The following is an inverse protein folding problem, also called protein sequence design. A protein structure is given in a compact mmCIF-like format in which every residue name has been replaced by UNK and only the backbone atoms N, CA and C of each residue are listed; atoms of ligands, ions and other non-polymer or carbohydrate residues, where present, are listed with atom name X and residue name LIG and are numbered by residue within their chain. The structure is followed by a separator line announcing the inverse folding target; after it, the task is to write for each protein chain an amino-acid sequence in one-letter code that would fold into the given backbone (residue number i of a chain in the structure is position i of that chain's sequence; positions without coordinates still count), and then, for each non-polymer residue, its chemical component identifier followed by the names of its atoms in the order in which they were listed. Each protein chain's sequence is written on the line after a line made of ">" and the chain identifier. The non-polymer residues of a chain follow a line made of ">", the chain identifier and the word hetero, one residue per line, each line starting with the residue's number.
data_IF_998093699757
#
_entry.id   IF_998093699757
#
_cell.length_a   1.000
_cell.length_b   1.000
_cell.length_c   1.000
_cell.angle_alpha   90.00
_cell.angle_beta   90.00
_cell.angle_gamma   90.00
#
_symmetry.space_group_name_H-M   'P 1'
#
loop_
_entity.id
_entity.type
_entity.pdbx_description
1 polymer ?
#
# COMPACT_ATOMS: atom_id res chain seq x y z
N UNK A 1 16.73 23.38 -15.48
CA UNK A 1 15.73 22.93 -15.41
C UNK A 1 14.91 22.57 -14.25
N UNK A 2 13.92 22.51 -14.11
CA UNK A 2 13.13 22.29 -12.56
C UNK A 2 12.24 20.93 -12.65
N UNK A 3 12.56 20.18 -11.67
CA UNK A 3 12.05 19.04 -11.62
C UNK A 3 11.60 18.32 -9.92
N UNK A 4 10.51 17.85 -9.95
CA UNK A 4 10.74 17.00 -8.52
C UNK A 4 11.62 15.89 -8.40
N UNK A 5 11.69 15.86 -6.99
CA UNK A 5 12.71 14.85 -6.81
C UNK A 5 12.57 13.98 -5.15
N UNK A 6 13.63 13.09 -5.12
CA UNK A 6 13.72 12.05 -3.90
C UNK A 6 14.82 12.76 -3.46
N UNK A 7 15.76 13.63 -3.51
CA UNK A 7 16.65 13.56 -3.51
C UNK A 7 17.79 14.11 -1.85
N UNK A 8 16.50 14.42 -1.10
CA UNK A 8 16.61 13.89 0.64
C UNK A 8 16.30 12.69 0.97
N UNK A 9 15.50 12.05 0.72
CA UNK A 9 14.20 10.99 1.20
C UNK A 9 13.82 10.15 0.40
N UNK A 10 13.58 8.92 0.42
CA UNK A 10 12.76 8.61 -0.81
C UNK A 10 11.17 8.82 -0.09
N UNK A 11 11.17 9.08 1.50
CA UNK A 11 9.93 9.55 1.71
C UNK A 11 9.47 10.83 1.81
N UNK A 12 10.10 11.22 0.52
CA UNK A 12 9.89 12.82 0.64
C UNK A 12 9.98 13.08 -1.12
N UNK A 13 9.52 14.63 -1.12
CA UNK A 13 9.72 14.79 -2.82
C UNK A 13 9.21 16.38 -3.05
N UNK A 14 10.69 16.99 -3.28
CA UNK A 14 11.03 18.35 -3.23
C UNK A 14 10.82 18.99 -5.08
N UNK A 15 10.62 20.30 -4.72
CA UNK A 15 10.93 20.80 -6.17
C UNK A 15 12.50 20.99 -5.78
N UNK A 16 13.17 20.90 -7.21
CA UNK A 16 14.85 20.88 -7.62
C UNK A 16 15.03 21.50 -8.67
N UNK A 17 16.06 21.97 -9.05
CA UNK A 17 16.36 22.96 -10.27
C UNK A 17 17.89 22.24 -10.07
N UNK A 18 18.11 21.85 -11.15
CA UNK A 18 19.45 21.66 -12.12
C UNK A 18 19.65 22.42 -13.22
N UNK A 19 21.21 22.66 -13.25
CA UNK A 19 21.57 23.39 -14.27
C UNK A 19 22.65 22.73 -15.29
N UNK A 20 21.81 22.76 -16.22
CA UNK A 20 22.10 21.52 -17.61
C UNK A 20 23.56 21.25 -17.85
N UNK A 21 24.52 22.41 -17.73
CA UNK A 21 25.85 22.18 -18.49
C UNK A 21 26.60 21.17 -17.33
N UNK A 22 26.37 22.18 -15.94
CA UNK A 22 27.26 21.32 -14.87
C UNK A 22 26.72 19.96 -14.44
N UNK A 23 25.28 20.51 -14.62
CA UNK A 23 24.26 19.09 -13.76
C UNK A 23 24.31 19.27 -11.98
N UNK A 24 24.78 20.65 -11.74
CA UNK A 24 25.28 21.02 -10.33
C UNK A 24 22.89 21.11 -10.13
N UNK A 25 22.58 20.51 -9.02
CA UNK A 25 21.54 20.04 -8.85
C UNK A 25 21.61 20.89 -7.15
N UNK A 26 20.27 21.84 -6.95
CA UNK A 26 19.90 22.24 -5.62
C UNK A 26 18.46 22.22 -5.69
N UNK A 27 18.24 22.12 -4.16
CA UNK A 27 16.62 22.00 -3.82
C UNK A 27 16.35 23.26 -3.62
N UNK A 28 15.12 23.50 -4.14
CA UNK A 28 14.34 25.02 -3.79
C UNK A 28 13.10 24.80 -2.76
N UNK A 29 12.44 23.34 -2.68
CA UNK A 29 11.61 23.83 -1.94
C UNK A 29 12.28 23.43 -0.34
N UNK A 30 11.36 23.59 1.00
CA UNK A 30 11.75 23.54 1.89
C UNK A 30 10.91 22.88 3.35
N UNK A 31 11.47 22.42 4.20
CA UNK A 31 10.57 21.52 4.83
C UNK A 31 10.65 19.66 4.52
N UNK A 32 10.07 19.25 5.64
CA UNK A 32 10.45 18.11 5.56
C UNK A 32 8.92 17.22 4.81
N UNK A 33 8.98 16.75 3.76
CA UNK A 33 7.32 15.90 3.59
C UNK A 33 7.38 15.70 1.46
N UNK A 34 6.08 16.15 1.41
CA UNK A 34 5.46 16.06 0.46
C UNK A 34 5.36 17.24 -0.23
N UNK A 35 5.70 17.88 -1.63
CA UNK A 35 5.52 19.00 -2.20
C UNK A 35 5.47 18.55 -3.61
N UNK A 36 3.95 19.13 -3.78
CA UNK A 36 3.70 18.46 -5.53
C UNK A 36 3.67 20.37 -5.92
N UNK A 37 4.07 20.50 -7.25
CA UNK A 37 4.47 21.59 -7.99
C UNK A 37 3.48 21.68 -8.72
N UNK A 38 2.96 22.76 -8.98
CA UNK A 38 2.54 23.29 -10.13
C UNK A 38 3.09 24.57 -10.66
N UNK A 39 3.47 24.47 -11.87
CA UNK A 39 4.60 26.04 -11.92
C UNK A 39 3.39 27.13 -12.81
N UNK A 40 4.25 28.11 -13.00
CA UNK A 40 3.19 29.35 -13.70
C UNK A 40 3.99 28.84 -15.49
N UNK A 41 3.25 29.83 -16.06
CA UNK A 41 3.44 29.59 -17.74
C UNK A 41 5.04 30.09 -18.24
N UNK A 42 5.14 31.35 -17.41
CA UNK A 42 6.74 32.26 -17.21
C UNK A 42 7.82 31.55 -16.51
N UNK A 43 7.20 30.27 -15.45
CA UNK A 43 8.17 29.23 -14.72
C UNK A 43 9.24 30.39 -13.77
N UNK A 44 8.20 31.42 -13.16
CA UNK A 44 8.80 32.65 -12.30
C UNK A 44 7.90 31.91 -10.78
N UNK A 45 6.75 31.48 -11.08
CA UNK A 45 6.51 31.37 -9.85
C UNK A 45 5.67 30.07 -9.68
N UNK A 46 5.66 29.42 -8.52
CA UNK A 46 5.26 27.81 -8.07
C UNK A 46 3.94 27.79 -7.01
N UNK A 47 3.03 26.93 -7.17
CA UNK A 47 2.20 26.77 -6.06
C UNK A 47 2.56 25.22 -5.71
N UNK A 48 3.03 25.43 -4.72
CA UNK A 48 3.62 24.63 -3.79
C UNK A 48 2.26 23.35 -2.60
N UNK A 49 1.42 22.49 -3.18
CA UNK A 49 0.97 21.47 -2.16
C UNK A 49 1.58 20.77 -1.13
N UNK A 50 1.39 21.26 -0.13
CA UNK A 50 2.73 20.84 0.76
C UNK A 50 1.80 19.55 1.69
N UNK A 51 2.54 18.65 1.98
CA UNK A 51 2.00 17.73 3.00
C UNK A 51 3.50 17.41 3.98
N UNK A 52 3.08 17.39 5.26
CA UNK A 52 4.16 16.99 6.19
C UNK A 52 3.53 15.81 7.36
N UNK A 53 4.14 15.41 8.25
CA UNK A 53 3.91 14.76 9.17
C UNK A 53 2.97 15.95 10.46
N UNK A 54 3.30 16.89 10.44
CA UNK A 54 2.70 18.14 11.59
C UNK A 54 2.23 19.30 10.37
N UNK A 55 1.51 19.04 9.09
CA UNK A 55 0.73 20.46 8.34
C UNK A 55 -0.11 18.91 7.34
N UNK A 56 -1.34 18.84 7.70
CA UNK A 56 -1.79 18.28 7.03
C UNK A 56 -1.77 18.66 5.22
N UNK A 57 -2.04 19.79 4.90
CA UNK A 57 -2.05 20.58 3.68
C UNK A 57 -1.51 21.87 3.73
N UNK A 58 -0.85 22.42 2.99
CA UNK A 58 -0.48 23.76 2.94
C UNK A 58 -0.38 23.91 1.62
N UNK A 59 -1.03 25.69 1.04
CA UNK A 59 -0.55 25.70 -0.32
C UNK A 59 -0.07 27.10 -0.45
N UNK A 60 1.55 26.77 -1.31
CA UNK A 60 2.21 27.68 -0.70
C UNK A 60 2.41 28.13 -2.09
N UNK A 61 2.44 30.03 -2.46
CA UNK A 61 3.46 30.44 -3.39
C UNK A 61 4.55 30.81 -3.17
N UNK A 62 5.04 30.02 -4.18
CA UNK A 62 6.68 30.16 -3.82
C UNK A 62 7.56 30.93 -5.57
N UNK A 63 8.77 31.72 -4.87
CA UNK A 63 9.50 31.96 -6.28
C UNK A 63 10.77 30.87 -6.69
N UNK A 64 11.34 31.22 -7.72
CA UNK A 64 12.37 30.29 -7.89
C UNK A 64 13.65 29.84 -6.75
N UNK A 65 13.33 30.68 -6.40
CA UNK A 65 14.63 30.57 -5.29
C UNK A 65 13.94 29.41 -4.09
N UNK A 66 12.70 29.51 -4.27
CA UNK A 66 11.71 28.59 -2.67
C UNK A 66 11.59 29.56 -1.71
N UNK A 67 11.34 31.39 -1.98
CA UNK A 67 11.19 32.26 -1.20
C UNK A 67 9.52 31.92 -0.85
N UNK A 68 8.68 31.63 0.21
CA UNK A 68 7.60 32.24 0.24
C UNK A 68 7.16 33.84 -0.08
N UNK A 69 5.99 33.19 -1.01
CA UNK A 69 5.75 34.71 -1.14
C UNK A 69 4.04 34.87 -0.26
N UNK A 70 3.33 34.06 -0.80
CA UNK A 70 2.31 34.12 0.26
C UNK A 70 1.75 32.83 0.31
N UNK A 71 0.81 32.66 1.72
CA UNK A 71 0.22 31.29 2.36
C UNK A 71 -1.17 31.31 1.42
N UNK A 72 -1.49 30.65 1.21
CA UNK A 72 -2.82 30.68 0.47
C UNK A 72 -4.11 30.03 1.34
N UNK A 73 -3.73 29.16 2.08
CA UNK A 73 -3.92 27.73 3.19
C UNK A 73 -2.96 27.42 3.91
N UNK A 74 -3.03 27.36 5.48
CA UNK A 74 -2.30 26.28 6.00
C UNK A 74 -3.71 25.19 7.05
N UNK A 75 -4.00 23.90 6.83
CA UNK A 75 -4.46 23.04 7.97
C UNK A 75 -3.95 21.85 8.40
N UNK A 76 -3.14 21.97 9.55
CA UNK A 76 -1.72 21.49 10.24
C UNK A 76 -2.72 20.32 10.50
N UNK A 77 -4.02 20.30 11.31
CA UNK A 77 -4.61 19.39 11.74
C UNK A 77 -5.71 18.98 11.37
N UNK A 78 -6.73 18.09 10.46
CA UNK A 78 -7.91 17.89 9.99
C UNK A 78 -8.89 16.82 11.44
N UNK A 79 -8.08 16.17 11.97
CA UNK A 79 -8.19 15.52 12.80
C UNK A 79 -8.44 16.26 14.08
N UNK A 80 -8.15 17.66 14.38
CA UNK A 80 -8.12 18.40 15.57
C UNK A 80 -9.43 17.83 16.01
N UNK A 81 -9.69 17.02 17.15
CA UNK A 81 -10.65 16.75 18.72
C UNK A 81 -11.37 15.74 18.37
N UNK A 82 -10.69 14.81 17.34
CA UNK A 82 -10.98 13.16 16.71
C UNK A 82 -9.89 12.09 17.69
N UNK A 83 -10.58 11.33 18.32
CA UNK A 83 -8.78 10.73 18.78
C UNK A 83 -8.25 9.48 17.61
N UNK A 84 -7.25 9.66 17.63
CA UNK A 84 -6.08 9.01 16.58
C UNK A 84 -5.33 8.67 17.17
N UNK A 85 -4.52 7.36 16.45
CA UNK A 85 -3.83 6.00 17.30
C UNK A 85 -2.62 6.95 16.65
N UNK A 86 -1.22 7.10 17.74
CA UNK A 86 0.28 7.20 17.34
C UNK A 86 0.43 6.54 16.39
N UNK A 87 1.67 7.32 15.49
CA UNK A 87 2.08 6.96 14.06
C UNK A 87 3.13 7.02 13.91
N UNK A 88 3.92 5.75 14.04
CA UNK A 88 5.67 6.01 13.73
C UNK A 88 6.19 5.10 12.19
N UNK A 89 6.79 5.54 11.84
CA UNK A 89 8.15 5.20 10.16
C UNK A 89 8.94 4.76 10.95
N UNK A 90 9.49 3.85 10.47
CA UNK A 90 11.14 2.97 11.21
C UNK A 90 11.20 2.21 9.40
N UNK A 91 12.58 1.82 10.06
CA UNK A 91 12.94 0.50 8.79
C UNK A 91 13.01 -0.37 9.34
N UNK A 92 12.75 -1.82 8.88
CA UNK A 92 13.33 -2.71 9.22
C UNK A 92 14.11 -3.41 7.99
N UNK A 93 14.84 -4.88 8.54
CA UNK A 93 15.82 -5.34 7.10
C UNK A 93 14.29 -6.23 6.68
N UNK A 94 15.38 -5.84 5.09
CA UNK A 94 14.18 -7.22 4.14
C UNK A 94 14.61 -8.33 4.30
N UNK A 95 14.24 -9.55 3.51
CA UNK A 95 14.49 -10.87 3.61
C UNK A 95 15.62 -11.39 3.35
N UNK A 96 16.67 -10.62 2.45
CA UNK A 96 17.62 -10.21 2.34
C UNK A 96 18.79 -10.43 3.62
N UNK A 97 18.50 -10.11 4.55
CA UNK A 97 19.08 -9.50 6.09
C UNK A 97 19.88 -7.89 5.54
N UNK A 98 19.78 -7.01 4.25
CA UNK A 98 20.62 -6.16 4.55
C UNK A 98 20.11 -4.73 4.14
N UNK A 99 18.97 -5.24 3.03
CA UNK A 99 17.88 -3.97 2.58
C UNK A 99 17.41 -3.60 3.74
N UNK A 100 16.79 -2.01 3.71
CA UNK A 100 16.07 -1.84 4.48
C UNK A 100 14.81 -1.16 3.88
N UNK A 101 13.66 -1.67 4.35
CA UNK A 101 11.98 -1.65 3.98
C UNK A 101 11.48 -0.30 5.01
N UNK A 102 10.71 0.63 4.47
CA UNK A 102 10.23 1.48 5.27
C UNK A 102 8.72 0.48 6.01
N UNK A 103 8.67 1.24 7.15
CA UNK A 103 7.30 0.69 7.29
C UNK A 103 6.95 1.54 8.48
N UNK A 104 5.00 1.48 8.21
CA UNK A 104 4.20 1.84 9.21
C UNK A 104 3.56 1.37 10.43
N UNK A 105 3.44 2.16 11.51
CA UNK A 105 2.45 0.91 12.26
C UNK A 105 1.91 2.97 13.17
N UNK A 106 0.74 2.37 13.10
CA UNK A 106 -0.37 3.15 14.05
C UNK A 106 -0.88 2.06 14.96
N UNK A 107 -0.60 2.88 16.04
CA UNK A 107 -1.06 2.04 17.58
C UNK A 107 -2.62 2.52 17.59
N UNK A 108 -3.74 1.56 18.37
CA UNK A 108 -4.79 1.57 18.62
C UNK A 108 -4.89 3.06 19.68
N UNK A 109 -6.26 3.89 19.53
CA UNK A 109 -6.68 4.95 20.38
C UNK A 109 -6.23 4.49 21.98
N UNK A 110 -5.92 5.02 22.75
CA UNK A 110 -5.32 4.97 24.47
C UNK A 110 -5.00 3.66 23.96
N UNK A 111 -3.58 3.27 23.74
CA UNK A 111 -3.12 2.17 23.47
C UNK A 111 -2.20 2.35 25.39
N UNK A 112 -2.52 0.96 25.49
CA UNK A 112 -1.62 0.37 26.91
C UNK A 112 -0.81 -1.01 26.12
N UNK A 113 0.76 -1.17 26.75
CA UNK A 113 1.63 -1.85 26.46
C UNK A 113 1.47 -2.77 26.92
N UNK A 114 0.45 -3.07 27.99
CA UNK A 114 -0.10 -4.50 28.78
C UNK A 114 -0.77 -5.49 27.89
N UNK A 115 -1.76 -5.21 27.03
CA UNK A 115 -2.64 -5.63 26.49
C UNK A 115 -2.30 -6.15 25.05
N UNK A 116 -2.10 -7.12 24.48
CA UNK A 116 -1.99 -7.82 23.12
C UNK A 116 -3.31 -7.63 22.27
N UNK A 117 -2.54 -6.84 20.77
CA UNK A 117 -3.83 -6.41 20.13
C UNK A 117 -3.58 -7.49 19.35
N UNK A 118 -4.76 -7.29 18.63
CA UNK A 118 -5.09 -7.77 16.66
C UNK A 118 -4.46 -6.82 16.11
N UNK A 119 -3.55 -7.70 15.09
CA UNK A 119 -2.89 -6.69 14.01
C UNK A 119 -3.92 -6.71 12.50
N UNK A 120 -3.57 -6.06 12.11
CA UNK A 120 -4.86 -5.08 10.35
C UNK A 120 -3.25 -4.44 9.82
N UNK A 121 -2.59 -6.11 9.00
CA UNK A 121 -1.75 -5.44 7.74
C UNK A 121 -2.22 -5.08 6.99
N UNK A 122 -1.74 -3.65 6.01
CA UNK A 122 -2.02 -3.51 4.70
C UNK A 122 -1.13 -3.27 3.88
N UNK A 123 -1.68 -4.36 3.07
CA UNK A 123 -0.58 -4.42 1.98
C UNK A 123 -0.86 -3.87 0.18
N UNK A 124 0.05 -2.95 0.11
CA UNK A 124 -0.32 -3.16 -1.61
C UNK A 124 0.83 -3.85 -2.29
N UNK A 125 2.38 -3.46 -2.13
CA UNK A 125 3.09 -4.09 -2.65
C UNK A 125 3.75 -4.43 -4.06
N UNK A 126 3.02 -3.81 -4.66
CA UNK A 126 3.21 -3.73 -6.22
C UNK A 126 4.27 -2.94 -6.70
N UNK A 127 4.79 -3.11 -8.00
CA UNK A 127 5.20 -2.08 -8.60
C UNK A 127 4.69 -0.27 -8.79
N UNK A 128 5.15 0.94 -9.18
CA UNK A 128 4.36 2.10 -9.66
C UNK A 128 4.01 2.48 -8.19
N UNK A 129 4.11 1.73 -6.84
CA UNK A 129 2.99 2.68 -5.58
C UNK A 129 4.30 2.37 -4.17
N UNK A 130 4.23 3.29 -3.64
CA UNK A 130 4.70 3.66 -2.32
C UNK A 130 3.65 4.16 -1.23
N UNK A 131 3.62 3.03 -0.42
CA UNK A 131 2.30 3.38 0.65
C UNK A 131 3.42 4.20 1.67
N UNK A 132 3.86 4.77 1.76
CA UNK A 132 4.59 5.34 3.38
C UNK A 132 5.60 6.46 2.76
N UNK A 133 5.31 7.47 2.82
CA UNK A 133 5.77 8.70 2.81
C UNK A 133 5.74 10.00 4.47
N UNK A 134 6.28 10.85 4.33
CA UNK A 134 6.43 12.03 5.03
C UNK A 134 5.54 12.58 5.35
N UNK A 135 4.72 12.67 4.72
CA UNK A 135 3.30 13.48 4.17
C UNK A 135 2.41 13.01 5.53
N UNK A 136 0.97 13.60 5.44
CA UNK A 136 0.19 13.37 6.60
C UNK A 136 -0.22 12.33 6.87
N UNK A 137 0.06 11.87 8.42
CA UNK A 137 -0.36 10.40 9.21
C UNK A 137 0.65 9.28 8.41
N UNK A 138 1.90 9.66 7.82
CA UNK A 138 2.86 8.80 7.12
C UNK A 138 2.36 8.59 5.77
N UNK A 139 1.13 8.95 5.08
CA UNK A 139 0.73 8.61 3.83
C UNK A 139 -0.44 8.19 4.02
N UNK A 140 -0.84 7.55 5.29
CA UNK A 140 -2.13 6.51 5.77
C UNK A 140 -3.38 7.36 5.53
N UNK A 141 -4.42 6.75 4.73
CA UNK A 141 -5.51 6.94 4.23
C UNK A 141 -6.37 6.98 5.54
N UNK A 142 -8.11 7.72 5.65
CA UNK A 142 -8.70 8.08 6.99
C UNK A 142 -8.89 6.55 7.16
N UNK A 143 -9.27 5.65 6.52
CA UNK A 143 -9.68 3.91 6.53
C UNK A 143 -9.04 3.40 7.52
N UNK A 144 -7.33 3.78 7.38
CA UNK A 144 -6.03 2.65 8.61
C UNK A 144 -6.86 3.67 9.94
N UNK A 145 -6.26 4.80 9.81
CA UNK A 145 -6.57 5.60 11.09
C UNK A 145 -8.06 4.72 11.97
N UNK A 146 -9.57 5.09 11.18
CA UNK A 146 -10.24 4.20 11.61
C UNK A 146 -10.12 2.81 12.31
N UNK A 147 -9.28 1.88 11.28
CA UNK A 147 -9.31 0.47 12.12
C UNK A 147 -8.27 1.04 13.31
N UNK A 148 -7.92 1.59 13.40
CA UNK A 148 -6.48 1.89 14.55
C UNK A 148 -7.64 2.07 15.97
N UNK A 149 -8.94 3.01 15.52
CA UNK A 149 -9.98 3.56 16.26
C UNK A 149 -10.42 2.36 16.59
N UNK A 150 -10.68 1.27 16.19
CA UNK A 150 -11.39 -0.29 16.20
C UNK A 150 -10.74 -1.25 16.84
N UNK A 151 -9.60 -0.71 17.82
CA UNK A 151 -8.57 -1.41 18.62
C UNK A 151 -7.23 -2.32 18.25
N UNK A 152 -6.99 -2.19 16.44
CA UNK A 152 -6.10 -2.84 16.00
C UNK A 152 -4.42 -2.22 16.00
N UNK A 153 -3.80 -2.88 16.00
CA UNK A 153 -2.35 -2.13 15.72
C UNK A 153 -2.57 -2.48 13.90
N UNK A 154 -2.41 -1.29 13.55
CA UNK A 154 -2.44 -1.09 12.34
C UNK A 154 -1.00 -1.59 11.34
N UNK A 155 -0.41 -2.56 10.51
CA UNK A 155 0.97 -1.98 10.14
C UNK A 155 1.25 -1.91 8.79
N UNK A 156 1.43 -1.50 8.06
CA UNK A 156 2.56 -0.92 6.43
C UNK A 156 3.70 -1.22 6.27
N UNK A 157 4.12 -2.12 5.08
CA UNK A 157 5.36 -2.12 4.95
C UNK A 157 5.64 -2.01 3.03
N UNK A 158 6.18 -1.16 3.04
CA UNK A 158 6.51 -1.04 1.56
C UNK A 158 8.10 -2.40 1.45
N UNK A 159 7.61 -2.90 0.58
CA UNK A 159 8.52 -4.15 0.03
C UNK A 159 9.40 -3.78 -1.11
N UNK A 160 10.19 -4.70 -1.38
CA UNK A 160 10.96 -4.37 -2.37
C UNK A 160 10.41 -4.37 -3.90
N UNK A 161 10.47 -3.32 -4.61
CA UNK A 161 9.09 -3.97 -5.96
C UNK A 161 8.81 -2.70 -5.67
N UNK A 162 8.57 -2.05 -4.69
CA UNK A 162 7.92 -0.59 -4.51
C UNK A 162 8.52 0.38 -5.27
N UNK A 163 7.78 1.42 -5.29
CA UNK A 163 8.57 2.89 -6.21
C UNK A 163 9.29 3.53 -5.26
N UNK A 164 9.91 4.83 -5.50
CA UNK A 164 10.75 5.93 -5.29
C UNK A 164 11.99 5.18 -4.61
N UNK A 165 12.55 4.18 -4.99
CA UNK A 165 13.72 3.86 -4.44
C UNK A 165 14.70 3.26 -5.65
N UNK A 166 14.46 3.51 -6.74
CA UNK A 166 15.56 3.54 -7.62
C UNK A 166 15.05 2.40 -8.62
N UNK A 167 16.35 2.13 -9.54
CA UNK A 167 15.54 0.75 -10.69
C UNK A 167 15.64 -0.63 -9.77
N UNK A 168 16.90 -0.52 -9.42
CA UNK A 168 17.56 -2.40 -8.82
C UNK A 168 16.28 -2.72 -7.91
N UNK A 169 16.24 -1.62 -6.44
CA UNK A 169 14.76 -2.29 -5.96
C UNK A 169 13.33 -2.47 -6.55
N UNK A 170 12.95 -1.59 -7.92
CA UNK A 170 12.10 -2.05 -8.27
C UNK A 170 11.74 -3.10 -9.12
N UNK A 171 12.61 -3.57 -9.99
CA UNK A 171 12.90 -4.31 -11.15
C UNK A 171 13.54 -6.03 -10.46
N UNK A 172 13.53 -5.73 -8.76
CA UNK A 172 14.39 -7.35 -8.37
C UNK A 172 12.93 -8.52 -8.47
N UNK A 173 11.69 -8.14 -8.83
CA UNK A 173 10.04 -8.67 -9.20
C UNK A 173 10.17 -9.10 -10.35
N UNK A 174 11.20 -8.09 -11.24
CA UNK A 174 10.57 -8.81 -12.64
C UNK A 174 11.10 -10.01 -13.16
N UNK A 175 9.97 -10.67 -13.47
CA UNK A 175 9.18 -12.17 -14.11
C UNK A 175 9.21 -13.06 -12.94
N UNK A 176 8.80 -12.51 -11.52
CA UNK A 176 8.46 -13.06 -10.54
C UNK A 176 7.86 -12.86 -9.39
N UNK A 177 6.57 -11.73 -10.03
CA UNK A 177 5.65 -11.04 -9.01
C UNK A 177 4.65 -12.33 -7.83
N UNK A 178 5.23 -11.52 -6.77
CA UNK A 178 4.68 -11.95 -5.40
C UNK A 178 5.54 -13.20 -4.68
N UNK A 179 6.91 -13.54 -5.10
CA UNK A 179 7.92 -14.29 -4.80
C UNK A 179 8.54 -12.91 -3.68
N UNK A 180 8.98 -12.26 -3.94
CA UNK A 180 10.26 -11.26 -3.05
C UNK A 180 8.99 -10.05 -2.57
N UNK A 181 8.31 -9.61 -2.86
CA UNK A 181 7.26 -9.33 -2.31
C UNK A 181 6.47 -9.92 -0.93
N UNK A 182 6.67 -11.28 -1.13
CA UNK A 182 5.68 -12.34 -0.24
C UNK A 182 6.55 -12.07 1.11
N UNK A 183 8.10 -12.48 0.83
CA UNK A 183 8.91 -13.08 1.50
C UNK A 183 9.20 -11.35 2.63
N UNK A 184 9.62 -10.13 1.85
CA UNK A 184 9.73 -9.13 2.72
C UNK A 184 8.63 -8.76 4.03
N UNK A 185 7.17 -9.38 2.68
CA UNK A 185 5.75 -8.71 4.09
C UNK A 185 6.28 -9.70 5.49
N UNK A 186 6.63 -10.95 4.93
CA UNK A 186 6.78 -12.46 5.90
C UNK A 186 8.08 -11.84 6.74
N UNK A 187 9.17 -10.86 5.95
CA UNK A 187 9.93 -10.09 7.18
C UNK A 187 9.10 -9.37 8.31
N UNK A 188 7.89 -8.22 7.64
CA UNK A 188 7.26 -7.65 8.28
C UNK A 188 6.49 -8.31 9.63
N UNK A 189 6.08 -9.80 9.42
CA UNK A 189 4.95 -10.56 9.88
C UNK A 189 6.37 -10.67 11.37
N UNK A 190 7.60 -11.19 10.82
CA UNK A 190 8.41 -11.78 11.72
C UNK A 190 8.74 -10.64 13.10
N UNK A 191 8.94 -9.49 12.74
CA UNK A 191 9.14 -8.24 13.32
C UNK A 191 8.46 -8.02 14.36
N UNK A 192 6.95 -8.06 13.91
CA UNK A 192 5.19 -7.76 14.49
C UNK A 192 5.45 -9.01 15.70
N UNK A 193 6.04 -9.84 15.28
CA UNK A 193 5.69 -11.02 16.59
C UNK A 193 6.68 -10.68 17.52
N UNK A 194 7.78 -9.56 17.11
CA UNK A 194 8.70 -9.57 18.36
C UNK A 194 8.10 -8.16 19.83
N UNK A 195 7.13 -8.19 19.26
CA UNK A 195 6.20 -6.76 19.45
C UNK A 195 6.00 -7.84 21.10
N UNK A 196 5.89 -7.08 22.16
CA UNK A 196 5.12 -7.10 23.53
C UNK A 196 3.57 -7.33 23.41
N UNK A 197 3.17 -6.59 22.46
CA UNK A 197 1.45 -6.01 22.83
C UNK A 197 0.97 -6.56 21.18
N UNK A 198 1.69 -7.46 20.51
CA UNK A 198 1.16 -8.14 18.97
C UNK A 198 0.58 -9.02 19.77
N UNK A 199 -0.19 -9.41 19.15
CA UNK A 199 -1.23 -11.08 19.30
C UNK A 199 -0.56 -11.77 18.12
N UNK A 200 0.52 -12.54 18.37
CA UNK A 200 0.83 -13.48 17.22
C UNK A 200 -0.52 -14.25 16.29
N UNK A 201 -1.03 -14.53 17.12
CA UNK A 201 -2.35 -15.31 16.75
C UNK A 201 -3.62 -14.55 16.14
N UNK A 202 -3.97 -13.33 15.88
CA UNK A 202 -4.87 -12.53 15.74
C UNK A 202 -4.05 -11.07 14.47
N UNK A 203 -3.57 -11.84 13.45
CA UNK A 203 -3.01 -11.00 12.38
C UNK A 203 -3.67 -11.35 11.37
N UNK A 204 -4.47 -10.29 10.40
CA UNK A 204 -5.24 -10.48 8.98
C UNK A 204 -4.38 -9.07 8.37
N UNK A 205 -4.44 -9.77 7.36
CA UNK A 205 -4.36 -8.95 5.86
C UNK A 205 -5.30 -7.99 4.84
N UNK A 206 -5.14 -6.91 4.63
CA UNK A 206 -5.69 -6.56 3.77
C UNK A 206 -5.09 -5.91 2.47
N UNK A 207 -5.75 -6.04 1.34
CA UNK A 207 -5.24 -5.10 -0.11
C UNK A 207 -6.05 -4.94 -1.11
N UNK A 208 -5.62 -3.98 -1.88
CA UNK A 208 -7.03 -4.03 -3.30
C UNK A 208 -6.23 -3.72 -4.02
N UNK A 209 -6.62 -4.20 -5.87
CA UNK A 209 -5.73 -4.38 -6.97
C UNK A 209 -4.46 -5.52 -6.52
N UNK A 210 -3.18 -5.41 -7.00
CA UNK A 210 -2.34 -5.67 -6.60
C UNK A 210 -1.62 -5.96 -5.42
N UNK A 211 -2.74 -4.99 -4.27
CA UNK A 211 -2.99 -5.64 -3.33
C UNK A 211 -3.55 -7.03 -2.56
N UNK A 212 -4.63 -7.15 -3.34
CA UNK A 212 -5.47 -8.23 -3.61
C UNK A 212 -5.06 -9.34 -3.80
N UNK A 213 -4.08 -8.95 -4.61
CA UNK A 213 -3.03 -10.49 -5.45
C UNK A 213 -2.27 -10.90 -4.03
N UNK A 214 -1.45 -9.71 -3.49
CA UNK A 214 -0.73 -10.07 -2.90
C UNK A 214 -1.44 -10.66 -1.08
N UNK A 215 -2.61 -10.00 -0.73
CA UNK A 215 -3.44 -10.63 0.27
C UNK A 215 -3.93 -11.93 -0.27
N UNK A 216 -4.10 -12.39 -1.07
CA UNK A 216 -4.31 -13.63 -1.28
C UNK A 216 -3.16 -14.56 -1.43
N UNK A 217 -2.14 -14.69 -2.13
CA UNK A 217 -0.93 -14.89 -2.24
C UNK A 217 -0.12 -14.83 -0.74
N UNK A 218 -0.60 -14.51 -0.10
CA UNK A 218 -0.15 -14.59 1.69
C UNK A 218 -0.71 -15.65 2.28
N UNK A 219 -1.77 -15.34 2.29
CA UNK A 219 -2.74 -16.77 2.90
C UNK A 219 -2.45 -17.67 1.97
N UNK A 220 -2.45 -18.05 0.82
CA UNK A 220 -2.32 -19.46 0.25
C UNK A 220 -0.99 -20.35 0.17
N UNK A 221 0.18 -19.27 0.60
CA UNK A 221 1.41 -19.51 0.83
C UNK A 221 2.11 -19.73 2.13
N UNK A 222 1.53 -19.20 2.66
CA UNK A 222 2.03 -18.86 4.08
C UNK A 222 0.51 -19.31 5.32
N UNK A 223 -0.08 -21.08 5.07
CA UNK A 223 -1.04 -21.04 5.37
C UNK A 223 -1.23 -21.01 7.09
N UNK A 224 -1.90 -20.72 7.86
CA UNK A 224 -2.48 -20.51 9.37
C UNK A 224 -1.43 -19.32 9.83
N UNK A 225 -0.77 -18.24 8.98
CA UNK A 225 0.10 -17.19 9.86
C UNK A 225 -1.47 -16.53 9.96
N UNK A 226 -2.38 -15.63 8.95
CA UNK A 226 -3.37 -15.22 8.87
C UNK A 226 -4.28 -15.85 8.67
N UNK A 227 -5.66 -14.87 10.09
CA UNK A 227 -6.64 -15.74 10.68
C UNK A 227 -7.51 -15.22 9.82
N UNK A 228 -7.86 -13.89 9.31
CA UNK A 228 -8.65 -13.05 8.23
C UNK A 228 -7.90 -12.28 7.05
N UNK A 229 -8.16 -12.17 6.44
CA UNK A 229 -8.11 -11.80 4.71
C UNK A 229 -9.50 -11.06 4.62
N UNK A 230 -8.81 -9.67 3.63
CA UNK A 230 -9.57 -9.57 2.93
C UNK A 230 -9.04 -8.64 1.68
N UNK A 231 -9.22 -9.39 0.30
CA UNK A 231 -8.67 -9.07 -0.91
C UNK A 231 -10.05 -8.22 -2.16
N UNK A 232 -9.50 -7.09 -2.12
CA UNK A 232 -10.75 -6.39 -2.88
C UNK A 232 -9.87 -6.23 -4.59
N UNK A 233 -10.56 -6.93 -5.47
CA UNK A 233 -10.35 -6.68 -7.17
C UNK A 233 -8.78 -7.33 -7.35
N UNK A 234 -8.73 -8.58 -7.02
CA UNK A 234 -7.38 -9.39 -6.78
C UNK A 234 -7.42 -10.02 -8.59
N UNK A 235 -5.88 -9.59 -9.21
CA UNK A 235 -5.55 -10.39 -9.93
C UNK A 235 -5.37 -11.81 -9.05
N UNK A 236 -5.28 -12.70 -10.17
CA UNK A 236 -5.27 -14.21 -9.58
C UNK A 236 -4.50 -14.71 -10.09
N UNK A 237 -4.64 -14.68 -11.86
CA UNK A 237 -3.94 -15.32 -12.84
C UNK A 237 -3.52 -14.17 -13.65
N UNK A 238 -1.87 -13.92 -13.72
CA UNK A 238 -1.37 -12.79 -14.38
C UNK A 238 -1.46 -13.02 -16.28
N UNK A 239 -1.93 -14.14 -16.70
CA UNK A 239 -2.13 -14.38 -17.66
C UNK A 239 -3.44 -13.80 -18.61
N UNK A 240 -4.06 -13.08 -17.40
CA UNK A 240 -5.67 -12.62 -17.71
C UNK A 240 -5.35 -11.02 -17.75
N UNK A 241 -4.29 -10.24 -16.88
CA UNK A 241 -3.98 -8.99 -17.06
C UNK A 241 -3.69 -8.35 -18.14
N UNK A 242 -3.63 -7.19 -18.25
CA UNK A 242 -3.23 -6.18 -19.54
C UNK A 242 -1.90 -6.40 -20.11
N UNK A 243 -1.94 -6.32 -21.42
CA UNK A 243 -0.30 -6.69 -21.87
C UNK A 243 0.42 -5.57 -21.16
N UNK A 244 0.05 -4.31 -21.37
CA UNK A 244 0.90 -3.30 -20.95
C UNK A 244 1.74 -3.04 -19.70
N UNK A 245 1.09 -3.65 -18.61
CA UNK A 245 1.35 -4.02 -17.22
C UNK A 245 2.13 -5.47 -17.27
N UNK A 246 1.05 -6.18 -17.81
CA UNK A 246 1.85 -7.65 -17.59
C UNK A 246 2.89 -8.12 -18.11
N UNK A 247 3.31 -7.52 -19.80
CA UNK A 247 4.83 -7.79 -20.20
C UNK A 247 5.43 -7.08 -19.62
N UNK A 248 5.33 -5.68 -19.23
CA UNK A 248 6.41 -4.67 -18.60
C UNK A 248 6.86 -5.48 -17.63
N UNK A 249 6.19 -6.41 -16.45
CA UNK A 249 6.75 -6.86 -15.37
C UNK A 249 6.62 -8.42 -15.39
N UNK A 250 5.79 -8.96 -16.31
CA UNK A 250 6.65 -10.65 -16.36
C UNK A 250 6.63 -10.96 -17.91
N UNK A 251 7.36 -10.33 -18.59
CA UNK A 251 7.49 -10.55 -19.78
C UNK A 251 5.97 -11.24 -21.02
N UNK A 252 6.61 -11.84 -21.79
CA UNK A 252 5.17 -12.40 -22.50
C UNK A 252 5.33 -14.16 -21.90
N UNK A 253 4.06 -14.56 -22.02
CA UNK A 253 3.93 -15.98 -21.30
C UNK A 253 4.88 -16.72 -21.88
N UNK A 254 5.20 -16.25 -23.12
CA UNK A 254 5.96 -17.50 -23.76
C UNK A 254 7.24 -17.30 -23.49
N UNK A 255 7.70 -16.24 -22.77
CA UNK A 255 8.95 -15.81 -22.91
C UNK A 255 9.34 -16.28 -21.17
N UNK A 256 7.96 -16.37 -20.30
CA UNK A 256 8.55 -16.67 -19.26
C UNK A 256 7.34 -17.40 -18.11
N UNK A 257 7.44 -18.51 -19.00
CA UNK A 257 6.22 -19.75 -18.40
C UNK A 257 6.12 -20.02 -16.95
N UNK A 258 7.20 -19.91 -16.73
CA UNK A 258 7.40 -20.68 -15.24
C UNK A 258 6.91 -18.82 -14.02
N UNK A 259 7.21 -18.24 -14.54
CA UNK A 259 6.84 -16.63 -13.92
C UNK A 259 5.85 -16.81 -13.88
N UNK A 260 4.63 -16.84 -14.88
CA UNK A 260 3.49 -16.84 -14.95
C UNK A 260 2.69 -18.01 -14.26
N UNK A 261 3.37 -19.17 -14.32
CA UNK A 261 3.17 -20.30 -13.32
C UNK A 261 3.06 -19.87 -12.13
N UNK A 262 4.29 -19.67 -11.53
CA UNK A 262 4.54 -19.59 -10.07
C UNK A 262 3.59 -18.28 -9.50
N UNK A 263 3.29 -17.07 -10.69
CA UNK A 263 3.00 -16.33 -9.98
C UNK A 263 0.92 -16.56 -9.90
N UNK A 264 0.27 -17.37 -10.76
CA UNK A 264 -0.66 -17.93 -10.90
C UNK A 264 -1.43 -18.38 -9.29
N UNK A 265 -2.28 -17.70 -8.88
CA UNK A 265 -3.43 -18.20 -7.15
C UNK A 265 -3.60 -19.43 -7.24
N UNK A 266 -4.66 -19.50 -8.15
CA UNK A 266 -5.32 -20.63 -8.41
C UNK A 266 -4.63 -22.10 -8.07
N UNK A 267 -3.68 -22.51 -8.27
CA UNK A 267 -2.96 -23.66 -8.29
C UNK A 267 -2.91 -23.93 -6.57
N UNK A 268 -2.66 -22.87 -5.65
CA UNK A 268 -2.61 -22.75 -4.52
C UNK A 268 -3.96 -22.45 -3.74
N UNK A 269 -4.93 -22.86 -4.47
CA UNK A 269 -6.46 -22.29 -3.43
C UNK A 269 -6.14 -23.48 -2.57
N UNK A 270 -6.31 -24.73 -2.85
CA UNK A 270 -6.39 -26.01 -1.52
C UNK A 270 -5.51 -25.28 -0.29
N UNK A 271 -4.08 -24.61 -0.20
CA UNK A 271 -3.59 -24.60 0.88
C UNK A 271 -4.40 -23.30 1.62
N UNK A 272 -5.65 -22.40 1.12
CA UNK A 272 -6.25 -21.68 2.24
C UNK A 272 -6.42 -22.20 3.65
N UNK A 273 -6.32 -21.22 4.49
CA UNK A 273 -6.54 -21.38 5.29
C UNK A 273 -6.83 -19.84 6.30
N UNK A 274 -7.70 -20.30 7.43
CA UNK A 274 -8.45 -18.87 8.01
C UNK A 274 -9.60 -18.32 7.49
N UNK A 275 -10.13 -17.39 7.59
CA UNK A 275 -11.45 -16.33 6.60
C UNK A 275 -10.77 -15.63 5.60
N UNK A 276 -11.42 -15.67 4.79
CA UNK A 276 -10.91 -14.84 3.05
C UNK A 276 -12.25 -14.01 2.72
N UNK A 277 -12.47 -12.95 2.62
CA UNK A 277 -13.62 -11.92 2.30
C UNK A 277 -12.86 -12.03 0.60
N UNK A 278 -13.18 -12.09 -0.58
CA UNK A 278 -12.92 -11.66 -1.98
C UNK A 278 -13.92 -10.59 -2.21
N UNK A 279 -13.62 -9.08 -2.58
CA UNK A 279 -14.54 -8.52 -3.13
C UNK A 279 -14.46 -7.56 -4.48
N UNK A 280 -15.34 -7.49 -5.49
CA UNK A 280 -14.96 -7.00 -6.41
C UNK A 280 -16.48 -6.40 -7.07
N UNK A 281 -15.86 -5.24 -8.09
CA UNK A 281 -17.02 -4.46 -8.48
C UNK A 281 -17.11 -5.63 -9.97
N UNK A 282 -18.37 -5.09 -10.38
CA UNK A 282 -19.03 -6.44 -11.59
C UNK A 282 -19.05 -6.00 -12.73
N UNK A 283 -18.19 -4.78 -13.17
CA UNK A 283 -17.95 -4.14 -14.05
C UNK A 283 -15.84 -3.43 -14.44
N UNK A 284 -15.80 -4.18 -13.36
CA UNK A 284 -14.66 -3.63 -13.83
C UNK A 284 -13.56 -4.27 -14.53
N UNK A 285 -12.93 -3.35 -15.20
CA UNK A 285 -11.76 -3.09 -16.93
C UNK A 285 -10.74 -3.07 -16.17
N UNK A 286 -10.21 -3.16 -14.87
CA UNK A 286 -8.81 -3.64 -15.13
C UNK A 286 -8.31 -4.88 -14.60
N UNK A 287 -9.27 -5.36 -13.38
CA UNK A 287 -8.97 -6.94 -13.03
C UNK A 287 -10.43 -7.19 -13.41
N UNK A 288 -10.48 -8.25 -14.37
CA UNK A 288 -11.98 -8.70 -15.07
C UNK A 288 -11.95 -9.50 -14.20
N UNK A 289 -13.32 -9.69 -14.25
CA UNK A 289 -14.26 -10.10 -12.95
C UNK A 289 -13.95 -11.82 -12.72
N UNK A 290 -13.71 -12.61 -14.07
CA UNK A 290 -12.73 -13.61 -13.98
C UNK A 290 -11.91 -14.12 -13.39
N UNK A 291 -10.80 -13.12 -13.01
CA UNK A 291 -10.00 -13.77 -11.94
C UNK A 291 -10.75 -13.93 -10.51
N UNK A 292 -11.96 -13.21 -9.98
CA UNK A 292 -12.57 -13.87 -8.65
C UNK A 292 -12.98 -15.21 -9.17
N UNK A 293 -13.89 -15.53 -9.85
CA UNK A 293 -14.71 -16.62 -10.16
C UNK A 293 -13.68 -17.70 -10.88
N UNK A 294 -12.82 -17.56 -11.11
CA UNK A 294 -11.94 -18.74 -11.43
C UNK A 294 -11.21 -19.10 -10.21
N UNK A 295 -10.62 -18.47 -9.26
CA UNK A 295 -10.38 -18.36 -8.00
C UNK A 295 -11.22 -19.22 -6.82
N UNK A 296 -12.62 -18.70 -7.01
CA UNK A 296 -14.12 -19.30 -6.32
C UNK A 296 -14.08 -20.73 -6.23
N UNK A 297 -14.23 -20.91 -8.32
CA UNK A 297 -14.23 -22.18 -8.32
C UNK A 297 -13.22 -23.64 -8.07
N UNK A 298 -11.96 -23.06 -8.09
CA UNK A 298 -11.08 -23.47 -7.26
C UNK A 298 -11.26 -24.22 -6.05
N UNK A 299 -11.18 -22.95 -5.12
CA UNK A 299 -11.92 -23.44 -4.07
C UNK A 299 -12.72 -23.93 -3.70
N UNK A 300 -13.83 -24.41 -4.46
CA UNK A 300 -15.05 -25.19 -4.77
C UNK A 300 -14.30 -26.36 -5.20
N UNK A 301 -13.17 -27.07 -6.04
CA UNK A 301 -13.24 -27.87 -6.14
C UNK A 301 -12.55 -28.49 -5.01
N UNK A 302 -11.20 -27.57 -3.92
CA UNK A 302 -10.46 -27.64 -2.92
C UNK A 302 -11.64 -28.41 -1.94
N UNK A 303 -12.81 -27.79 -1.54
CA UNK A 303 -13.63 -27.84 -0.57
C UNK A 303 -13.18 -26.79 0.20
N UNK A 304 -12.56 -25.63 0.06
CA UNK A 304 -12.26 -24.33 0.68
C UNK A 304 -13.57 -23.72 0.51
N UNK A 305 -13.37 -23.24 1.86
CA UNK A 305 -14.41 -21.99 1.61
C UNK A 305 -14.03 -20.48 1.91
N UNK A 306 -14.54 -19.63 1.08
CA UNK A 306 -14.41 -18.28 0.81
C UNK A 306 -16.10 -17.24 1.20
N UNK A 307 -15.88 -16.13 1.40
CA UNK A 307 -16.73 -15.38 1.84
C UNK A 307 -16.69 -14.35 0.48
N UNK A 308 -17.69 -14.27 -0.30
CA UNK A 308 -17.62 -13.55 -1.79
C UNK A 308 -18.38 -11.88 -1.45
N UNK A 309 -18.06 -11.15 -1.61
CA UNK A 309 -18.82 -10.01 -2.03
C UNK A 309 -18.77 -8.88 -3.19
N UNK A 310 -19.79 -8.53 -3.93
CA UNK A 310 -20.00 -7.82 -4.95
C UNK A 310 -20.26 -6.26 -4.98
N UNK A 311 -19.83 -5.31 -5.64
CA UNK A 311 -20.42 -4.08 -6.39
C UNK A 311 -21.24 -4.03 -7.71
N UNK A 312 -22.41 -3.65 -7.88
CA UNK A 312 -23.12 -3.90 -8.96
C UNK A 312 -22.70 -2.95 -9.77
N UNK A 313 -22.26 -2.94 -11.06
CA UNK A 313 -21.93 -1.78 -11.75
C UNK A 313 -20.56 -1.10 -11.55
N UNK A 314 -20.29 -1.00 -10.27
CA UNK A 314 -18.86 -0.23 -9.58
C UNK A 314 -17.47 -1.17 -10.74
N UNK A 315 -16.63 -0.26 -11.01
CA UNK A 315 -15.43 -0.28 -11.65
C UNK A 315 -14.18 -0.83 -10.97
N UNK A 316 -13.30 -1.07 -11.45
CA UNK A 316 -11.76 -1.36 -10.34
C UNK A 316 -11.94 -0.97 -8.78
N UNK A 317 -12.69 0.45 -8.81
CA UNK A 317 -12.56 1.35 -7.71
C UNK A 317 -14.34 2.20 -6.67
N UNK A 318 -14.34 1.98 -5.69
CA UNK A 318 -15.61 2.30 -5.31
C UNK A 318 -14.99 3.78 -5.01
N UNK A 319 -16.34 4.44 -5.47
CA UNK A 319 -16.54 5.95 -4.96
C UNK A 319 -17.91 6.21 -4.01
N UNK A 320 -18.03 7.53 -3.52
CA UNK A 320 -18.87 8.04 -2.79
C UNK A 320 -19.63 6.77 -1.59
N UNK A 321 -20.73 6.59 -1.92
CA UNK A 321 -21.26 5.76 -0.40
C UNK A 321 -20.88 4.23 -0.95
N UNK A 322 -20.43 3.67 -1.71
CA UNK A 322 -19.78 2.95 -2.37
C UNK A 322 -18.46 1.93 -1.63
N UNK A 323 -17.49 3.80 -1.50
CA UNK A 323 -16.37 3.40 -0.76
C UNK A 323 -16.81 3.31 1.15
N UNK A 324 -17.34 3.89 1.53
CA UNK A 324 -17.83 4.08 3.18
C UNK A 324 -18.29 2.80 3.18
N UNK A 325 -19.61 2.41 2.06
CA UNK A 325 -20.07 0.82 2.75
C UNK A 325 -18.64 -0.52 2.69
N UNK A 326 -18.07 -0.07 1.55
CA UNK A 326 -16.98 -0.78 1.31
C UNK A 326 -15.95 -1.06 3.05
N UNK A 327 -15.40 0.18 3.49
CA UNK A 327 -14.92 0.44 4.52
C UNK A 327 -15.68 -0.45 6.01
N UNK A 328 -16.82 -0.21 5.67
CA UNK A 328 -17.81 -0.62 7.00
C UNK A 328 -17.64 -2.01 6.92
N UNK A 329 -18.18 -2.57 5.59
CA UNK A 329 -17.81 -3.82 5.31
C UNK A 329 -16.41 -4.89 5.85
N UNK A 330 -15.38 -4.25 5.36
CA UNK A 330 -13.86 -4.93 5.82
C UNK A 330 -14.03 -4.96 7.01
N UNK A 331 -13.73 -3.85 7.68
CA UNK A 331 -13.90 -3.31 8.97
C UNK A 331 -14.93 -4.26 10.25
N UNK A 332 -16.17 -4.33 9.55
CA UNK A 332 -17.16 -5.28 10.46
C UNK A 332 -16.43 -7.01 10.15
N UNK A 333 -15.47 -7.42 9.10
CA UNK A 333 -15.39 -8.61 8.67
C UNK A 333 -13.92 -8.98 9.53
N UNK A 334 -13.12 -7.91 9.62
CA UNK A 334 -12.18 -7.92 10.59
C UNK A 334 -12.51 -8.24 12.11
N UNK A 335 -13.83 -7.61 12.12
CA UNK A 335 -14.28 -7.56 13.47
C UNK A 335 -14.69 -8.98 13.80
N UNK A 336 -15.14 -9.43 13.21
CA UNK A 336 -16.39 -11.00 13.39
C UNK A 336 -14.89 -11.90 13.05
N UNK A 337 -13.98 -11.79 12.87
CA UNK A 337 -13.49 -12.73 12.31
C UNK A 337 -11.95 -12.72 13.43
N UNK A 338 -11.53 -11.59 13.06
CA UNK A 338 -10.03 -11.80 14.16
C UNK A 338 -9.85 -10.83 15.16
N UNK A 339 -11.31 -10.06 15.89
CA UNK A 339 -10.96 -9.29 17.26
C UNK A 339 -11.23 -9.82 17.93
#
# INVERSE_FOLDING_TARGET
>A
VFYESTIESPLEKHLCKTEIRSGKTERITSGEGIHNISASEDKLWFLDVFSGLQMARAYYLIDIKGTKISTLLEDPDPYKGYNTGEMSLFTIKADDGITDLWCRLIKPVNFDPSVRYPVFVYVYGGPHAQMITKSWTGGAGFFLNYIAQQGYVVFTLDNRGSDNRGRDFEDIIHRQLGEIEMADQMAGIRYLKTLSYVDPDRIGVNGWSYGGFMTINLMLRNPGVFKTACAGGPVIDWKWYEVMYGERYMDTPMKNPEGYEKSSLIKYAGNLQGKLLIIHGTADPTVVWQHSLAFIDECIKQGRQVDYFVYPGAGHNMTGMARVHLFEKIAGYFNDYLK
#
